data_IF_493282251854
#
_entry.id   IF_493282251854
#
_cell.length_a   1.000
_cell.length_b   1.000
_cell.length_c   1.000
_cell.angle_alpha   90.00
_cell.angle_beta   90.00
_cell.angle_gamma   90.00
#
_symmetry.space_group_name_H-M   'P 1'
#
loop_
_entity.id
_entity.type
_entity.pdbx_description
1 polymer ?
#
# COMPACT_ATOMS: atom_id res chain seq x y z
N UNK A 1 -55.98 -11.30 6.88
CA UNK A 1 -55.07 -10.25 7.28
C UNK A 1 -54.94 -10.49 8.68
N UNK A 2 -53.57 -10.13 8.62
CA UNK A 2 -52.60 -8.90 8.63
C UNK A 2 -51.32 -9.35 8.26
N UNK A 3 -50.84 -8.27 6.96
CA UNK A 3 -49.19 -7.81 6.14
C UNK A 3 -48.82 -7.00 7.77
N UNK A 4 -47.09 -7.77 7.94
CA UNK A 4 -46.32 -6.63 8.44
C UNK A 4 -44.98 -6.91 7.21
N UNK A 5 -44.43 -6.10 6.88
CA UNK A 5 -43.37 -6.10 6.03
C UNK A 5 -42.51 -4.95 6.92
N UNK A 6 -41.33 -5.99 6.78
CA UNK A 6 -39.87 -4.76 7.27
C UNK A 6 -38.76 -5.62 6.73
N UNK A 7 -38.26 -5.71 5.38
CA UNK A 7 -37.35 -4.49 5.04
C UNK A 7 -35.89 -5.47 5.08
N UNK A 8 -35.24 -6.21 4.16
CA UNK A 8 -34.11 -6.12 3.84
C UNK A 8 -33.61 -5.38 2.96
N UNK A 9 -32.35 -4.53 3.57
CA UNK A 9 -31.85 -3.66 3.16
C UNK A 9 -30.21 -3.71 4.34
N UNK A 10 -29.24 -4.23 3.80
CA UNK A 10 -27.71 -4.08 4.02
C UNK A 10 -26.93 -4.31 2.47
N UNK A 11 -26.32 -3.36 2.13
CA UNK A 11 -25.78 -3.08 0.93
C UNK A 11 -24.72 -4.33 1.18
N UNK A 12 -24.12 -4.94 -0.40
CA UNK A 12 -23.77 -6.07 -0.35
C UNK A 12 -22.13 -5.68 -0.82
N UNK A 13 -21.37 -4.46 -0.52
CA UNK A 13 -20.06 -3.95 -0.98
C UNK A 13 -19.36 -4.08 0.58
N UNK A 14 -17.64 -4.52 0.32
CA UNK A 14 -17.17 -5.27 1.70
C UNK A 14 -17.21 -6.43 2.05
N UNK A 15 -17.31 -7.30 1.85
CA UNK A 15 -16.52 -8.48 2.11
C UNK A 15 -15.62 -8.30 2.98
N UNK A 16 -15.16 -8.62 4.52
CA UNK A 16 -13.95 -8.26 5.44
C UNK A 16 -13.28 -9.03 5.28
N UNK A 17 -11.98 -8.78 4.49
CA UNK A 17 -11.11 -10.23 4.22
C UNK A 17 -10.53 -10.58 6.11
N UNK A 18 -11.22 -10.88 6.73
CA UNK A 18 -10.76 -11.36 8.34
C UNK A 18 -9.44 -11.53 7.89
N UNK A 19 -8.61 -10.83 8.47
CA UNK A 19 -7.00 -10.50 8.69
C UNK A 19 -6.54 -12.22 8.98
N UNK A 20 -5.76 -12.88 8.40
CA UNK A 20 -5.24 -13.92 8.34
C UNK A 20 -4.70 -13.98 10.05
N UNK A 21 -4.09 -14.74 10.62
CA UNK A 21 -3.32 -15.27 11.42
C UNK A 21 -1.89 -14.51 11.22
N UNK A 22 -1.81 -14.03 13.08
CA UNK A 22 -0.12 -13.15 12.51
C UNK A 22 0.99 -14.40 11.97
N UNK A 23 2.12 -13.67 11.39
CA UNK A 23 2.94 -14.48 11.03
C UNK A 23 3.98 -14.26 11.62
N UNK A 24 4.44 -16.01 12.56
CA UNK A 24 5.33 -16.19 13.29
C UNK A 24 7.02 -15.24 13.12
N UNK A 25 7.55 -14.36 14.38
CA UNK A 25 8.31 -14.17 13.81
C UNK A 25 8.75 -12.71 13.01
N UNK A 26 7.94 -11.95 12.65
CA UNK A 26 7.61 -10.83 12.15
C UNK A 26 7.85 -9.67 13.16
N UNK A 27 9.12 -8.72 13.52
CA UNK A 27 9.26 -7.74 14.52
C UNK A 27 7.55 -6.98 14.07
N UNK A 28 7.28 -6.80 15.35
CA UNK A 28 6.42 -5.34 15.66
C UNK A 28 7.23 -4.34 15.38
N UNK A 29 6.96 -3.37 14.01
CA UNK A 29 6.78 -1.84 13.93
C UNK A 29 7.35 -1.02 14.76
N UNK A 30 8.39 -0.47 15.33
CA UNK A 30 8.65 0.79 16.32
C UNK A 30 7.21 1.30 16.37
N UNK A 31 6.87 2.09 17.57
CA UNK A 31 5.83 2.95 17.63
C UNK A 31 6.24 4.44 16.82
N UNK A 32 7.45 4.77 16.54
CA UNK A 32 8.21 5.68 15.77
C UNK A 32 7.62 5.01 14.24
N UNK A 33 7.90 4.03 14.08
CA UNK A 33 7.76 4.04 12.38
C UNK A 33 6.28 4.39 12.04
N UNK A 34 5.34 3.75 13.28
CA UNK A 34 4.10 3.87 12.78
C UNK A 34 3.72 5.40 12.94
N UNK A 35 3.87 6.12 13.60
CA UNK A 35 3.98 7.92 14.02
C UNK A 35 4.39 8.60 12.60
N UNK A 36 5.89 8.44 12.07
CA UNK A 36 6.25 9.19 11.03
C UNK A 36 5.17 9.23 9.69
N UNK A 37 4.08 8.61 9.70
CA UNK A 37 3.32 8.17 8.65
C UNK A 37 2.32 9.53 8.86
N UNK A 38 2.13 10.68 10.16
CA UNK A 38 1.31 11.53 10.41
C UNK A 38 1.72 12.57 10.40
N UNK A 39 1.36 13.86 10.01
CA UNK A 39 1.42 14.93 10.45
C UNK A 39 1.63 15.14 11.97
N UNK A 40 2.60 15.74 12.58
CA UNK A 40 2.68 16.12 14.37
C UNK A 40 1.68 16.50 14.56
N UNK A 41 0.77 17.12 14.20
CA UNK A 41 -0.55 17.29 14.75
C UNK A 41 -1.46 16.55 15.02
N UNK A 42 -1.48 16.03 14.46
CA UNK A 42 -2.38 14.29 14.15
C UNK A 42 -1.86 13.63 15.37
N UNK A 43 -0.51 13.53 15.56
CA UNK A 43 -0.13 12.75 16.75
C UNK A 43 0.03 13.10 17.97
N UNK A 44 -0.51 14.57 18.06
CA UNK A 44 -0.05 15.44 19.18
C UNK A 44 -1.97 15.39 19.57
N UNK A 45 -2.84 15.05 19.18
CA UNK A 45 -4.04 15.17 19.18
C UNK A 45 -4.75 14.03 19.71
N UNK A 46 -5.03 13.85 20.74
CA UNK A 46 -5.76 12.76 21.28
C UNK A 46 -6.90 11.79 20.65
N UNK A 47 -7.68 12.89 20.63
CA UNK A 47 -9.08 12.58 19.74
C UNK A 47 -9.06 12.01 18.81
N UNK A 48 -8.15 12.85 17.89
CA UNK A 48 -7.82 12.78 16.42
C UNK A 48 -7.49 11.12 16.60
N UNK A 49 -6.67 10.65 17.45
CA UNK A 49 -5.84 9.16 17.44
C UNK A 49 -6.64 8.72 17.19
N UNK A 50 -7.46 8.85 18.26
CA UNK A 50 -8.66 7.72 18.92
C UNK A 50 -9.49 7.06 17.91
N UNK A 51 -9.74 8.20 16.72
CA UNK A 51 -10.39 7.91 15.58
C UNK A 51 -9.98 7.14 14.16
N UNK A 52 -8.56 7.48 14.31
CA UNK A 52 -7.35 7.03 13.58
C UNK A 52 -7.34 5.76 14.01
N UNK A 53 -6.83 5.25 15.08
CA UNK A 53 -6.24 3.99 15.06
C UNK A 53 -6.91 3.02 14.92
N UNK A 54 -8.33 2.56 15.09
CA UNK A 54 -9.14 1.58 14.96
C UNK A 54 -8.53 1.16 12.65
N UNK A 55 -8.60 2.43 12.24
CA UNK A 55 -8.36 2.34 10.40
C UNK A 55 -6.98 1.81 10.71
N UNK A 56 -5.86 2.52 11.08
CA UNK A 56 -4.20 2.46 11.32
C UNK A 56 -3.96 0.81 11.43
N UNK A 57 -4.75 0.63 12.31
CA UNK A 57 -4.46 -1.04 13.10
C UNK A 57 -5.08 -2.06 12.00
N UNK A 58 -6.65 -1.55 11.25
CA UNK A 58 -6.52 -2.75 10.31
C UNK A 58 -5.85 -3.06 9.29
N UNK A 59 -5.87 -1.75 8.40
CA UNK A 59 -4.59 -1.62 7.14
C UNK A 59 -3.29 -2.40 7.60
N UNK A 60 -2.31 -1.96 8.79
CA UNK A 60 -1.15 -2.42 9.43
C UNK A 60 -1.79 -3.90 9.04
N UNK A 61 -2.96 -4.54 10.04
CA UNK A 61 -2.82 -5.86 10.63
C UNK A 61 -2.91 -6.64 9.01
N UNK A 62 -3.96 -6.00 7.88
CA UNK A 62 -4.21 -6.75 6.51
C UNK A 62 -2.17 -6.87 5.98
N UNK A 63 -1.89 -5.71 5.91
CA UNK A 63 -0.39 -5.82 5.79
C UNK A 63 0.41 -6.75 6.28
N UNK A 64 0.29 -6.56 7.07
CA UNK A 64 1.36 -7.81 8.14
C UNK A 64 0.89 -9.16 7.91
N UNK A 65 -0.39 -9.78 7.46
CA UNK A 65 -1.22 -11.33 7.57
C UNK A 65 -1.21 -11.75 5.70
N UNK A 66 -0.13 -10.12 5.06
CA UNK A 66 -0.65 -10.71 3.43
C UNK A 66 0.24 -11.99 3.23
N UNK A 67 0.03 -12.95 2.78
CA UNK A 67 0.64 -13.75 2.30
C UNK A 67 0.62 -14.02 0.76
N UNK A 68 2.10 -13.36 0.15
CA UNK A 68 1.97 -13.83 -1.34
C UNK A 68 2.10 -15.27 -2.15
N UNK A 69 1.21 -15.67 -2.67
CA UNK A 69 0.76 -16.69 -3.54
C UNK A 69 1.80 -16.82 -4.59
N UNK A 70 2.52 -17.47 -5.12
CA UNK A 70 2.67 -17.33 -6.60
C UNK A 70 2.09 -17.75 -7.67
N UNK A 71 1.95 -16.26 -8.34
CA UNK A 71 0.59 -16.37 -9.22
C UNK A 71 1.79 -16.21 -10.89
N UNK A 72 1.26 -16.28 -11.65
CA UNK A 72 1.47 -16.10 -13.35
C UNK A 72 2.04 -15.13 -13.73
N UNK A 73 3.25 -14.31 -13.77
CA UNK A 73 3.76 -12.74 -13.93
C UNK A 73 2.37 -11.84 -15.06
N UNK A 74 2.49 -10.68 -14.75
CA UNK A 74 1.31 -9.84 -15.55
C UNK A 74 2.10 -9.52 -16.81
N UNK A 75 0.71 -9.51 -17.83
CA UNK A 75 1.05 -9.48 -18.84
C UNK A 75 1.47 -7.81 -19.11
N UNK A 76 1.91 -6.80 -18.60
CA UNK A 76 1.55 -5.32 -18.62
C UNK A 76 3.11 -5.04 -18.06
N UNK A 77 3.84 -4.06 -18.44
CA UNK A 77 4.91 -3.31 -18.17
C UNK A 77 5.34 -2.98 -17.07
N UNK A 78 5.97 -2.59 -15.98
CA UNK A 78 5.79 -2.33 -14.55
C UNK A 78 6.98 -1.73 -14.10
N UNK A 79 6.71 -0.24 -13.70
CA UNK A 79 7.63 0.77 -13.41
C UNK A 79 7.48 0.79 -11.69
N UNK A 80 8.96 0.30 -11.02
CA UNK A 80 8.69 0.29 -9.60
C UNK A 80 9.67 1.54 -9.13
N UNK A 81 8.69 2.04 -8.08
CA UNK A 81 10.03 2.83 -7.37
C UNK A 81 10.57 2.84 -6.27
N UNK A 82 11.66 3.05 -5.71
CA UNK A 82 11.81 3.05 -4.13
C UNK A 82 12.90 3.98 -3.96
N UNK A 83 12.97 4.38 -2.22
CA UNK A 83 13.77 5.49 -1.94
C UNK A 83 15.07 5.12 -1.67
N UNK A 84 16.32 5.59 -2.06
CA UNK A 84 17.59 5.06 -1.85
C UNK A 84 17.80 5.11 0.04
N UNK A 85 17.30 5.46 0.72
CA UNK A 85 17.10 5.35 1.88
C UNK A 85 16.06 4.50 2.73
N UNK A 86 15.48 4.25 1.86
CA UNK A 86 13.96 3.24 2.62
C UNK A 86 14.22 2.33 3.44
N UNK A 87 14.40 2.51 4.77
CA UNK A 87 14.85 1.24 5.80
C UNK A 87 14.13 0.04 5.78
N UNK A 88 13.31 0.39 4.93
CA UNK A 88 11.34 -0.99 5.17
C UNK A 88 11.76 -1.55 4.03
N UNK A 89 12.12 -1.22 3.10
CA UNK A 89 12.37 -2.02 1.69
C UNK A 89 13.83 -1.85 0.92
N UNK A 90 14.31 -3.00 1.26
CA UNK A 90 15.89 -3.01 0.83
C UNK A 90 15.69 -3.38 -0.67
N UNK A 91 17.13 -3.29 -1.14
CA UNK A 91 17.69 -3.69 -2.40
C UNK A 91 16.73 -4.84 -3.28
N UNK A 92 17.11 -5.78 -2.43
CA UNK A 92 16.73 -7.28 -3.04
C UNK A 92 15.53 -7.52 -3.51
N UNK A 93 14.65 -6.71 -2.14
CA UNK A 93 13.08 -6.47 -2.70
C UNK A 93 12.40 -5.65 -3.66
N UNK A 94 13.21 -4.56 -4.32
CA UNK A 94 12.99 -3.84 -5.13
C UNK A 94 13.45 -4.35 -6.11
N UNK A 95 14.10 -5.21 -6.33
CA UNK A 95 14.86 -5.85 -7.43
C UNK A 95 13.78 -7.46 -7.69
N UNK A 96 13.28 -7.74 -6.67
CA UNK A 96 12.22 -8.87 -6.38
C UNK A 96 11.07 -8.71 -7.75
N UNK A 97 10.77 -7.24 -8.00
CA UNK A 97 9.53 -6.94 -8.41
C UNK A 97 9.49 -7.10 -9.70
N UNK A 98 11.01 -7.51 -10.50
CA UNK A 98 11.02 -7.46 -11.58
C UNK A 98 10.21 -9.19 -12.53
N UNK A 99 10.49 -9.90 -11.36
CA UNK A 99 9.51 -11.26 -11.46
C UNK A 99 7.76 -11.36 -12.02
N UNK A 100 7.26 -10.05 -11.05
CA UNK A 100 5.93 -9.68 -11.08
C UNK A 100 5.04 -9.83 -12.40
N UNK A 101 6.42 -9.55 -13.62
CA UNK A 101 5.91 -8.69 -15.16
C UNK A 101 6.33 -10.06 -15.87
N UNK A 102 5.61 -10.10 -17.22
CA UNK A 102 6.08 -10.80 -18.41
C UNK A 102 6.47 -10.18 -19.32
N UNK A 103 5.71 -8.77 -19.28
CA UNK A 103 6.13 -7.42 -20.50
C UNK A 103 7.29 -6.57 -20.09
N UNK A 104 8.39 -6.91 -19.06
CA UNK A 104 9.09 -6.54 -18.54
C UNK A 104 9.35 -5.50 -17.27
N UNK A 105 10.40 -4.65 -16.67
CA UNK A 105 10.17 -3.84 -15.66
C UNK A 105 11.40 -2.89 -15.48
N UNK A 106 10.95 -1.34 -14.79
CA UNK A 106 11.67 -0.55 -15.16
C UNK A 106 12.15 -0.48 -13.27
N UNK A 107 12.99 -0.23 -12.92
CA UNK A 107 13.29 0.13 -11.50
C UNK A 107 13.99 1.57 -11.14
N UNK A 108 13.27 2.41 -10.70
CA UNK A 108 13.76 4.24 -10.34
C UNK A 108 13.87 4.02 -9.19
N UNK A 109 15.37 4.11 -8.68
CA UNK A 109 15.77 4.60 -7.20
C UNK A 109 15.72 6.53 -6.89
N UNK A 110 14.82 6.55 -6.38
CA UNK A 110 14.63 8.33 -5.93
C UNK A 110 15.64 8.59 -4.51
N UNK A 111 15.96 10.25 -4.61
CA UNK A 111 16.45 10.20 -2.95
C UNK A 111 15.33 10.33 -1.92
N UNK A 112 15.41 9.43 -0.29
CA UNK A 112 14.59 10.10 0.20
C UNK A 112 14.43 8.42 1.04
N UNK A 113 13.82 8.42 2.00
CA UNK A 113 13.20 7.21 2.51
C UNK A 113 12.20 6.62 2.33
N UNK A 114 10.84 6.26 3.59
CA UNK A 114 10.20 5.20 2.77
C UNK A 114 8.74 6.23 2.28
N UNK A 115 9.14 7.30 2.42
CA UNK A 115 8.27 8.36 2.41
C UNK A 115 8.70 9.04 0.78
N UNK A 116 9.99 9.00 0.11
CA UNK A 116 10.56 9.53 -0.94
C UNK A 116 9.13 10.35 -1.87
N UNK A 117 8.24 9.46 -2.12
CA UNK A 117 6.95 10.26 -3.23
C UNK A 117 6.76 11.66 -2.69
N UNK A 118 6.54 12.16 -1.38
CA UNK A 118 6.30 13.42 -1.36
C UNK A 118 7.32 14.19 -2.04
N UNK A 119 8.29 13.97 -1.61
CA UNK A 119 9.74 14.78 -2.14
C UNK A 119 9.71 14.84 -3.53
N UNK A 120 9.56 13.64 -4.43
CA UNK A 120 9.91 13.39 -5.64
C UNK A 120 8.87 12.99 -6.36
N UNK A 121 7.48 13.95 -5.57
CA UNK A 121 6.22 14.31 -6.75
C UNK A 121 6.20 14.21 -7.89
N UNK A 122 6.77 15.75 -8.24
CA UNK A 122 7.13 15.97 -9.54
C UNK A 122 7.54 14.84 -10.54
N UNK A 123 8.97 14.39 -9.79
CA UNK A 123 9.59 13.57 -11.13
C UNK A 123 9.24 11.98 -11.05
N UNK A 124 7.92 11.61 -10.21
CA UNK A 124 6.97 10.01 -10.46
C UNK A 124 6.07 10.61 -11.28
N UNK A 125 5.19 12.09 -11.71
CA UNK A 125 4.42 12.24 -11.92
C UNK A 125 4.96 12.56 -13.61
N UNK A 126 6.25 13.10 -13.99
CA UNK A 126 6.34 13.23 -14.99
C UNK A 126 6.62 11.86 -15.74
N UNK A 127 7.46 10.81 -15.32
CA UNK A 127 7.14 9.35 -15.61
C UNK A 127 6.28 8.67 -15.89
N UNK A 128 5.16 8.78 -14.90
CA UNK A 128 3.74 8.35 -15.32
C UNK A 128 2.71 9.03 -16.15
N UNK A 129 3.10 10.38 -16.89
CA UNK A 129 2.57 10.90 -18.23
C UNK A 129 3.10 10.39 -19.43
N UNK A 130 5.18 10.22 -19.29
CA UNK A 130 5.55 10.07 -20.37
C UNK A 130 5.21 8.66 -20.86
N UNK A 131 5.21 7.29 -19.85
CA UNK A 131 4.99 5.56 -19.86
C UNK A 131 3.46 6.05 -20.46
N UNK A 132 2.75 6.98 -19.74
CA UNK A 132 1.29 6.62 -20.45
C UNK A 132 1.14 7.20 -21.86
N UNK A 133 1.73 8.39 -21.85
CA UNK A 133 1.92 8.74 -23.72
C UNK A 133 2.35 7.84 -23.96
N UNK A 134 3.29 7.10 -24.11
CA UNK A 134 3.96 5.89 -25.21
C UNK A 134 2.89 5.21 -25.43
N UNK A 135 1.42 4.75 -24.57
CA UNK A 135 0.60 3.66 -24.72
C UNK A 135 -0.68 4.21 -24.94
N UNK A 136 -0.66 5.35 -24.83
CA UNK A 136 -1.98 6.13 -25.56
C UNK A 136 -2.41 6.86 -27.01
N UNK A 137 -1.11 6.35 -27.75
CA UNK A 137 -0.72 6.78 -28.82
C UNK A 137 -1.20 5.50 -29.50
N UNK A 138 -2.51 5.00 -29.78
CA UNK A 138 -3.10 4.07 -30.52
C UNK A 138 -4.61 4.68 -30.94
#
# INVERSE_FOLDING_TARGET
>A
MTLSSSSTTGSPLIRWVTPGPRRPGRPRPSAAARARRHPQEVLENPELMELMLPTLRADFTALESYDHQDESPLPVPLTVFGGTADALVGPARLHGRRRQSSAGSRLRTLPGGHFFVHASAHTIMTEIAETLSTHVKA
#
